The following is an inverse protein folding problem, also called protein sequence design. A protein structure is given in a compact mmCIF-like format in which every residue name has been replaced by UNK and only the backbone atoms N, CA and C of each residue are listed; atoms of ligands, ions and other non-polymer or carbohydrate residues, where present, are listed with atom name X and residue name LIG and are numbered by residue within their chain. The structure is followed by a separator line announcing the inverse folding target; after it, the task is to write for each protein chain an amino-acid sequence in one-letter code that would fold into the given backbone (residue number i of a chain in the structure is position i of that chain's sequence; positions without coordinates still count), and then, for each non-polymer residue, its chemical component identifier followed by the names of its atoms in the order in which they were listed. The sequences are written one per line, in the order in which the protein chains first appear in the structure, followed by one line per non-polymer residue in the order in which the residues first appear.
data_IF_078532550597
#
_entry.id   IF_078532550597
#
_cell.length_a   1.000
_cell.length_b   1.000
_cell.length_c   1.000
_cell.angle_alpha   90.00
_cell.angle_beta   90.00
_cell.angle_gamma   90.00
#
_symmetry.space_group_name_H-M   'P 1'
#
loop_
_entity.id
_entity.type
_entity.pdbx_description
1 polymer ?
#
# COMPACT_ATOMS: atom_id res chain seq x y z
N UNK A 1 -27.72 -11.97 -4.93
CA UNK A 1 -28.41 -11.33 -6.19
C UNK A 1 -29.46 -12.79 -6.98
N UNK A 2 -30.49 -12.08 -7.72
CA UNK A 2 -31.73 -12.88 -8.16
C UNK A 2 -31.42 -13.15 -9.94
N UNK A 3 -30.32 -12.66 -9.86
CA UNK A 3 -29.99 -12.67 -12.02
C UNK A 3 -28.97 -14.38 -12.20
N UNK A 4 -28.97 -14.81 -10.92
CA UNK A 4 -27.88 -16.15 -11.72
C UNK A 4 -26.00 -16.12 -11.57
N UNK A 5 -26.01 -14.68 -11.62
CA UNK A 5 -24.34 -14.60 -11.78
C UNK A 5 -24.09 -14.47 -10.35
N UNK A 6 -22.36 -14.56 -10.39
CA UNK A 6 -22.05 -14.89 -8.97
C UNK A 6 -21.57 -13.54 -8.24
N UNK A 7 -21.25 -12.27 -9.17
CA UNK A 7 -21.12 -10.93 -8.61
C UNK A 7 -21.79 -9.98 -9.35
N UNK A 8 -22.19 -8.89 -8.82
CA UNK A 8 -23.01 -7.23 -9.67
C UNK A 8 -21.78 -6.93 -10.30
N UNK A 9 -21.60 -5.90 -11.35
CA UNK A 9 -20.64 -4.68 -11.89
C UNK A 9 -21.97 -3.64 -11.33
N UNK A 10 -21.26 -2.88 -10.46
CA UNK A 10 -21.26 -1.30 -10.44
C UNK A 10 -22.44 -0.87 -11.98
N UNK A 11 -23.23 -0.06 -11.94
CA UNK A 11 -23.34 0.73 -13.22
C UNK A 11 -22.84 1.64 -13.35
N UNK A 12 -22.40 2.72 -12.73
CA UNK A 12 -21.12 3.63 -12.59
C UNK A 12 -19.62 2.94 -12.89
N UNK A 13 -19.54 1.93 -12.84
CA UNK A 13 -18.06 1.29 -13.25
C UNK A 13 -17.25 2.06 -14.20
N UNK A 14 -16.76 2.45 -14.40
CA UNK A 14 -15.65 3.23 -15.25
C UNK A 14 -15.72 2.73 -16.54
N UNK A 15 -15.71 0.59 -17.03
CA UNK A 15 -16.02 0.68 -18.11
C UNK A 15 -16.92 -0.24 -18.25
N UNK A 16 -17.92 0.08 -17.82
CA UNK A 16 -19.31 -0.32 -17.85
C UNK A 16 -19.89 -0.19 -19.08
N UNK A 17 -20.34 -1.16 -19.85
CA UNK A 17 -20.88 -0.46 -20.88
C UNK A 17 -19.74 -0.60 -21.93
N UNK A 18 -18.52 -0.82 -22.15
CA UNK A 18 -17.43 -0.21 -23.34
C UNK A 18 -17.43 -1.57 -23.78
N UNK A 19 -16.81 -1.88 -25.00
CA UNK A 19 -16.49 -3.48 -25.80
C UNK A 19 -15.25 -3.77 -25.42
N UNK A 20 -14.78 -3.10 -25.22
CA UNK A 20 -12.69 -4.11 -25.50
C UNK A 20 -12.15 -3.48 -24.20
N UNK A 21 -13.57 -3.32 -22.88
CA UNK A 21 -12.61 -3.83 -21.69
C UNK A 21 -13.66 -4.28 -20.73
N UNK A 22 -12.98 -4.96 -20.03
CA UNK A 22 -13.73 -5.99 -19.30
C UNK A 22 -14.73 -4.95 -18.07
N UNK A 23 -16.09 -4.73 -17.80
CA UNK A 23 -17.13 -4.01 -17.27
C UNK A 23 -16.43 -4.17 -15.39
N UNK A 24 -15.49 -5.26 -15.48
CA UNK A 24 -15.56 -5.15 -13.50
C UNK A 24 -13.99 -4.30 -13.57
N UNK A 25 -13.61 -4.35 -14.43
CA UNK A 25 -12.11 -3.45 -14.13
C UNK A 25 -12.61 -1.55 -13.48
N UNK A 26 -11.88 -1.34 -12.31
CA UNK A 26 -11.92 -0.08 -11.82
C UNK A 26 -10.96 0.77 -12.01
N UNK A 27 -9.29 0.52 -12.03
CA UNK A 27 -8.78 0.96 -12.85
C UNK A 27 -7.77 0.11 -12.86
N UNK A 28 -6.11 0.77 -13.87
CA UNK A 28 -5.60 0.30 -14.36
C UNK A 28 -4.03 0.44 -14.05
N UNK A 29 -3.28 -0.49 -14.60
CA UNK A 29 -1.68 0.63 -14.61
C UNK A 29 -0.77 0.14 -13.00
N UNK A 30 -1.20 -0.75 -12.34
CA UNK A 30 -1.02 -1.44 -11.34
C UNK A 30 0.06 -2.59 -11.71
N UNK A 31 1.23 -2.45 -10.81
CA UNK A 31 2.38 -3.45 -11.04
C UNK A 31 1.97 -4.56 -9.83
N UNK A 32 2.09 -4.59 -8.96
CA UNK A 32 1.74 -5.60 -7.79
C UNK A 32 0.83 -4.97 -6.88
N UNK A 33 -0.48 -4.63 -6.87
CA UNK A 33 -1.16 -4.00 -5.53
C UNK A 33 -1.64 -5.04 -4.60
N UNK A 34 -0.80 -5.21 -3.21
CA UNK A 34 -0.59 -6.28 -2.53
C UNK A 34 -1.87 -6.08 -1.79
N UNK A 35 -2.45 -5.06 -1.14
CA UNK A 35 -3.60 -4.36 -0.40
C UNK A 35 -4.04 -3.11 -0.59
N UNK A 36 -5.24 -2.76 -0.90
CA UNK A 36 -6.14 -2.18 -1.24
C UNK A 36 -7.39 -2.07 0.03
N UNK A 37 -7.24 -0.34 -0.07
CA UNK A 37 -8.48 -0.42 1.06
C UNK A 37 -9.35 0.63 0.71
N UNK A 38 -10.91 1.37 0.69
CA UNK A 38 -11.45 2.42 0.98
C UNK A 38 -11.36 2.55 2.51
N UNK A 39 -11.78 4.09 1.98
CA UNK A 39 -11.85 4.83 3.26
C UNK A 39 -13.51 4.60 3.85
N UNK A 40 -13.20 4.33 5.00
CA UNK A 40 -14.90 4.09 5.37
C UNK A 40 -15.20 5.14 5.86
N UNK A 41 -14.89 6.43 6.01
CA UNK A 41 -15.45 7.43 5.80
C UNK A 41 -16.24 7.92 4.62
N UNK A 42 -16.20 6.88 3.69
CA UNK A 42 -16.86 7.15 2.24
C UNK A 42 -15.70 7.76 1.54
N UNK A 43 -15.76 7.98 -0.30
CA UNK A 43 -15.51 8.08 -0.75
C UNK A 43 -14.99 7.04 -2.15
N UNK A 44 -14.36 7.45 -3.22
CA UNK A 44 -14.05 6.73 -4.24
C UNK A 44 -12.72 6.44 -4.64
N UNK A 45 -11.89 6.94 -3.32
CA UNK A 45 -10.75 6.65 -3.22
C UNK A 45 -10.35 5.34 -2.83
N UNK A 46 -9.38 4.20 -4.01
CA UNK A 46 -9.21 3.54 -3.77
C UNK A 46 -7.18 3.34 -3.10
N UNK A 47 -6.87 3.04 -1.84
CA UNK A 47 -5.79 3.55 -1.21
C UNK A 47 -5.04 1.99 -1.34
N UNK A 48 -3.80 1.81 -1.87
CA UNK A 48 -2.91 0.67 -2.16
C UNK A 48 -1.98 0.50 -2.13
N UNK A 49 -1.60 -0.49 -1.28
CA UNK A 49 0.48 -0.24 -1.45
C UNK A 49 0.78 -0.93 -2.98
N UNK A 50 1.19 -0.63 -3.37
CA UNK A 50 1.73 -1.04 -5.14
C UNK A 50 3.10 -1.43 -5.35
N UNK A 51 3.49 -2.75 -4.54
CA UNK A 51 4.89 -3.20 -4.52
C UNK A 51 5.45 -3.07 -6.24
N UNK A 52 6.63 -1.92 -6.24
CA UNK A 52 6.89 -1.98 -7.58
C UNK A 52 8.17 -2.92 -8.10
N UNK A 53 8.96 -2.07 -8.91
CA UNK A 53 9.95 -3.81 -9.78
C UNK A 53 11.12 -3.58 -8.77
N UNK A 54 11.81 -2.32 -8.67
CA UNK A 54 13.04 -2.37 -7.90
C UNK A 54 13.53 -1.23 -6.99
N UNK A 55 13.36 -0.23 -7.50
CA UNK A 55 13.88 0.71 -6.99
C UNK A 55 13.65 1.35 -6.02
N UNK A 56 11.26 1.48 -6.21
CA UNK A 56 10.85 2.01 -5.24
C UNK A 56 10.10 2.07 -4.67
N UNK A 57 9.23 1.84 -3.83
CA UNK A 57 7.94 1.31 -3.62
C UNK A 57 7.07 2.69 -3.62
N UNK A 58 5.60 2.15 -3.38
CA UNK A 58 4.35 3.32 -3.84
C UNK A 58 2.59 3.09 -3.21
N UNK A 59 2.96 3.70 -2.66
CA UNK A 59 1.58 4.40 -2.02
C UNK A 59 1.04 4.91 -3.17
N UNK A 60 -0.16 4.31 -3.57
CA UNK A 60 -1.54 5.10 -4.79
C UNK A 60 -2.54 5.08 -3.85
N UNK A 61 -2.86 6.26 -4.18
CA UNK A 61 -4.42 6.97 -4.21
C UNK A 61 -5.08 7.13 -5.68
N UNK A 62 -6.17 6.14 -6.06
CA UNK A 62 -6.82 6.62 -7.31
C UNK A 62 -8.01 6.83 -7.45
N UNK A 63 -8.54 7.22 -8.10
CA UNK A 63 -9.91 7.06 -8.45
C UNK A 63 -10.38 6.22 -9.58
N UNK A 64 -11.67 5.80 -9.47
CA UNK A 64 -12.42 5.03 -10.69
C UNK A 64 -12.00 5.21 -11.92
N UNK A 65 -11.42 4.30 -12.76
CA UNK A 65 -11.08 4.83 -14.32
C UNK A 65 -9.37 5.59 -14.36
N UNK A 66 -8.53 5.87 -13.38
CA UNK A 66 -7.48 6.11 -13.43
C UNK A 66 -6.41 5.14 -13.53
N UNK A 67 -5.07 5.57 -14.22
CA UNK A 67 -4.04 4.66 -14.33
C UNK A 67 -2.98 5.09 -13.20
N UNK A 68 -2.80 3.83 -12.64
CA UNK A 68 -1.28 3.90 -11.58
C UNK A 68 -0.24 4.11 -11.93
N UNK A 69 0.10 3.78 -13.63
CA UNK A 69 1.00 4.48 -14.25
C UNK A 69 2.28 2.84 -14.38
N UNK A 70 1.71 1.88 -14.28
CA UNK A 70 2.60 0.52 -14.25
C UNK A 70 2.56 0.32 -15.98
N UNK A 71 3.24 0.07 -16.61
CA UNK A 71 4.73 -0.24 -16.26
C UNK A 71 5.73 1.39 -17.18
N UNK A 72 4.96 2.25 -17.13
CA UNK A 72 5.77 3.63 -17.58
C UNK A 72 6.83 3.98 -17.06
N UNK A 73 5.79 4.11 -15.70
CA UNK A 73 6.45 5.02 -14.30
C UNK A 73 6.41 3.55 -13.04
N UNK A 74 7.66 4.04 -11.98
CA UNK A 74 7.59 3.08 -10.95
C UNK A 74 7.93 4.72 -9.98
N UNK A 75 7.19 4.15 -8.61
CA UNK A 75 7.25 5.81 -7.54
C UNK A 75 6.26 6.64 -8.28
N UNK A 76 6.85 7.45 -7.50
CA UNK A 76 5.62 8.86 -7.76
C UNK A 76 5.82 9.00 -9.68
N UNK A 77 6.75 9.70 -9.89
CA UNK A 77 6.38 9.46 -11.38
C UNK A 77 7.61 9.38 -12.17
N UNK A 78 8.73 8.09 -11.77
CA UNK A 78 10.00 8.10 -12.21
C UNK A 78 9.55 7.37 -13.84
N UNK A 79 10.30 7.54 -14.49
CA UNK A 79 10.47 6.40 -15.83
C UNK A 79 11.29 5.43 -16.00
N UNK A 80 10.17 4.10 -16.50
CA UNK A 80 11.16 3.06 -15.79
C UNK A 80 11.26 2.17 -17.31
N UNK A 81 12.40 1.59 -17.24
CA UNK A 81 12.60 0.82 -18.60
C UNK A 81 12.82 -0.68 -17.83
N UNK A 82 12.45 -1.23 -18.45
CA UNK A 82 12.51 -2.79 -18.34
C UNK A 82 13.96 -3.80 -18.54
N UNK A 83 14.49 -3.00 -19.82
CA UNK A 83 15.88 -3.53 -19.88
C UNK A 83 16.63 -3.07 -19.12
N UNK A 84 16.81 -2.23 -18.11
CA UNK A 84 17.95 -1.57 -16.93
C UNK A 84 16.43 -1.40 -15.90
N UNK A 85 16.36 -1.70 -14.73
CA UNK A 85 15.18 -1.09 -13.94
C UNK A 85 15.87 -0.63 -12.88
N UNK A 86 17.19 -0.43 -13.35
CA UNK A 86 17.77 0.37 -12.05
C UNK A 86 18.08 1.77 -12.63
N UNK A 87 18.40 1.92 -13.90
CA UNK A 87 18.29 3.16 -14.40
C UNK A 87 16.82 3.91 -15.20
N UNK A 88 16.67 4.84 -14.44
CA UNK A 88 15.20 5.48 -14.44
C UNK A 88 15.55 6.09 -15.98
N UNK A 89 14.96 6.27 -16.95
CA UNK A 89 14.97 7.43 -18.16
C UNK A 89 14.59 8.58 -17.70
N UNK A 90 15.19 9.84 -17.99
CA UNK A 90 15.05 11.31 -17.71
C UNK A 90 13.70 11.62 -18.27
N UNK A 91 13.13 10.89 -19.43
CA UNK A 91 11.53 11.32 -20.00
C UNK A 91 11.06 9.73 -20.79
N UNK A 92 9.97 9.92 -19.97
CA UNK A 92 8.83 9.13 -20.94
C UNK A 92 7.17 9.85 -20.53
N UNK A 93 6.55 9.30 -21.51
CA UNK A 93 4.86 9.27 -21.45
C UNK A 93 4.45 9.25 -20.52
N UNK A 94 4.23 10.16 -19.58
CA UNK A 94 3.07 10.35 -18.60
C UNK A 94 1.89 10.74 -18.32
N UNK A 95 1.19 10.90 -19.77
CA UNK A 95 -0.04 11.39 -20.40
C UNK A 95 -1.06 10.17 -19.18
N UNK A 96 -1.54 10.84 -18.76
CA UNK A 96 -2.89 10.23 -18.33
C UNK A 96 -2.16 8.79 -16.48
N UNK A 97 -1.85 9.59 -16.46
CA UNK A 97 -0.74 8.96 -15.25
C UNK A 97 -1.48 9.55 -13.87
N UNK A 98 -1.85 8.74 -12.58
CA UNK A 98 -2.32 9.10 -11.36
C UNK A 98 -0.63 8.92 -10.95
N UNK A 99 -0.47 10.16 -10.19
CA UNK A 99 1.25 10.21 -9.59
C UNK A 99 0.57 9.01 -7.87
N UNK A 100 2.02 8.42 -7.60
CA UNK A 100 1.43 7.76 -5.86
C UNK A 100 1.34 8.97 -4.93
N UNK A 101 1.40 9.14 -4.09
CA UNK A 101 0.88 10.02 -2.90
C UNK A 101 2.32 10.20 -1.87
N UNK A 102 2.99 8.45 -1.75
CA UNK A 102 3.75 8.28 -1.17
C UNK A 102 4.66 7.59 -1.69
N UNK A 103 6.05 7.41 -1.66
CA UNK A 103 7.16 6.21 -2.04
C UNK A 103 8.49 6.32 -1.06
N UNK A 104 8.86 5.68 -1.09
CA UNK A 104 10.59 5.61 -0.30
C UNK A 104 11.35 4.29 -1.39
N UNK A 105 12.74 4.58 -0.79
CA UNK A 105 13.50 3.97 -1.56
C UNK A 105 13.56 2.16 -1.00
N UNK A 106 13.40 1.43 -1.97
CA UNK A 106 13.48 -0.09 -1.80
C UNK A 106 15.03 -0.55 -1.53
N UNK A 107 15.24 -1.62 -0.49
CA UNK A 107 16.28 -1.98 0.04
C UNK A 107 17.37 -2.99 -0.41
N UNK A 108 17.10 -3.29 -1.24
CA UNK A 108 17.25 -3.90 -2.33
C UNK A 108 18.06 -3.39 -3.61
N UNK A 109 17.87 -2.43 -3.75
CA UNK A 109 18.68 -1.29 -5.27
C UNK A 109 18.63 -0.07 -4.80
N UNK A 110 18.57 0.46 -3.98
CA UNK A 110 18.86 1.79 -3.45
C UNK A 110 19.13 1.66 -1.51
N UNK A 111 20.09 1.13 -1.15
CA UNK A 111 20.61 0.84 0.30
C UNK A 111 20.44 1.94 1.31
N UNK A 112 20.61 3.30 0.84
CA UNK A 112 21.36 4.48 0.92
C UNK A 112 19.91 5.22 1.63
N UNK A 113 19.69 5.54 2.54
CA UNK A 113 18.18 6.04 3.50
C UNK A 113 16.86 5.17 2.85
N UNK A 114 17.15 3.70 2.66
CA UNK A 114 15.50 3.01 2.55
C UNK A 114 15.16 2.98 3.60
N UNK A 115 13.79 2.07 3.29
CA UNK A 115 12.58 1.79 4.12
C UNK A 115 12.24 0.28 4.16
N UNK A 116 12.75 -0.52 3.43
CA UNK A 116 11.82 -1.49 3.20
C UNK A 116 11.74 -2.32 1.91
N UNK A 117 11.54 -3.65 1.61
CA UNK A 117 11.74 -3.93 0.20
C UNK A 117 10.28 -4.82 -0.56
N UNK A 118 8.82 -4.45 0.47
CA UNK A 118 7.77 -4.91 -0.17
C UNK A 118 6.57 -3.70 0.49
N UNK A 119 6.23 -2.76 0.12
CA UNK A 119 4.95 -2.25 0.44
C UNK A 119 3.91 -3.21 1.05
N UNK A 120 3.51 -3.00 2.31
CA UNK A 120 2.10 -4.28 2.32
C UNK A 120 0.46 -3.11 2.42
N UNK A 121 1.00 -2.00 2.14
CA UNK A 121 -0.32 -1.22 1.77
C UNK A 121 -1.11 -0.90 3.08
N UNK A 122 -2.17 -0.59 3.32
CA UNK A 122 -3.02 -0.30 4.71
C UNK A 122 -4.64 0.38 4.63
N UNK A 123 -4.45 1.54 5.67
CA UNK A 123 -5.74 1.61 5.73
C UNK A 123 -6.02 3.22 6.27
N UNK A 124 -6.91 3.95 5.98
CA UNK A 124 -7.43 5.05 6.69
C UNK A 124 -7.49 4.75 7.91
N UNK A 125 -6.81 5.30 8.97
CA UNK A 125 -7.23 5.20 10.55
C UNK A 125 -8.47 6.02 10.91
N UNK A 126 -9.97 5.49 11.52
CA UNK A 126 -11.32 6.19 11.95
C UNK A 126 -11.49 5.76 13.07
N UNK A 127 -10.09 5.31 13.61
CA UNK A 127 -10.57 4.47 15.56
C UNK A 127 -10.12 5.87 16.14
N UNK A 128 -11.29 5.74 17.20
CA UNK A 128 -10.92 7.08 18.20
C UNK A 128 -10.07 6.57 19.53
N UNK A 129 -9.25 7.11 20.01
CA UNK A 129 -8.65 7.06 20.55
C UNK A 129 -6.96 6.28 20.61
N UNK A 130 -6.74 6.36 19.38
CA UNK A 130 -5.59 5.45 18.93
C UNK A 130 -4.52 6.66 17.66
N UNK A 131 -4.80 7.74 18.03
CA UNK A 131 -3.77 9.23 17.38
C UNK A 131 -3.66 8.61 16.65
N UNK A 132 -4.23 8.20 16.06
CA UNK A 132 -4.12 8.40 14.17
C UNK A 132 -4.93 8.63 13.52
N UNK A 133 -6.44 9.11 13.93
CA UNK A 133 -7.25 9.58 13.33
C UNK A 133 -7.39 10.41 12.42
N UNK A 134 -7.40 9.79 10.97
CA UNK A 134 -7.30 10.12 9.60
C UNK A 134 -6.34 10.47 8.91
N UNK A 135 -4.99 9.45 9.29
CA UNK A 135 -3.59 9.14 8.66
C UNK A 135 -3.96 7.76 8.06
N UNK A 136 -2.90 7.61 7.13
CA UNK A 136 -3.07 6.40 6.53
C UNK A 136 -1.99 5.67 7.07
N UNK A 137 -2.33 4.83 7.83
CA UNK A 137 -1.59 3.34 8.46
C UNK A 137 -1.39 2.28 7.94
N UNK A 138 0.10 2.47 7.42
CA UNK A 138 0.92 1.02 6.41
C UNK A 138 2.06 0.92 7.17
N UNK A 139 2.11 -0.27 6.00
CA UNK A 139 3.52 -0.87 6.41
C UNK A 139 4.62 -1.16 5.12
N UNK A 140 5.59 -1.73 5.70
CA UNK A 140 6.45 -2.72 4.54
C UNK A 140 6.92 -3.97 5.47
N UNK A 141 6.99 -5.12 4.46
CA UNK A 141 7.25 -6.35 4.93
C UNK A 141 8.23 -6.72 5.39
N UNK A 142 9.75 -6.26 4.96
CA UNK A 142 11.13 -6.21 5.61
C UNK A 142 11.88 -5.37 5.01
N UNK A 143 12.48 -4.72 5.97
CA UNK A 143 13.99 -4.51 5.37
C UNK A 143 14.91 -5.29 4.02
N UNK A 144 14.65 -6.65 4.58
CA UNK A 144 15.42 -7.59 3.99
C UNK A 144 14.80 -8.90 4.09
N UNK A 145 15.71 -10.12 3.11
CA UNK A 145 15.08 -11.34 3.42
C UNK A 145 15.27 -12.04 4.14
N UNK A 146 16.81 -11.59 4.79
CA UNK A 146 17.20 -12.51 5.71
C UNK A 146 17.08 -12.53 7.65
N UNK A 147 16.45 -11.51 7.60
CA UNK A 147 15.87 -10.75 8.58
C UNK A 147 14.58 -10.33 8.94
N UNK A 148 14.06 -10.25 9.92
CA UNK A 148 12.46 -9.95 10.11
C UNK A 148 12.74 -8.44 10.42
N UNK A 149 12.26 -7.59 10.02
CA UNK A 149 12.13 -5.99 10.39
C UNK A 149 11.19 -5.54 9.54
N UNK A 150 10.05 -5.89 9.84
CA UNK A 150 8.79 -5.08 9.21
C UNK A 150 8.97 -3.65 10.03
N UNK A 151 8.76 -2.55 8.91
CA UNK A 151 8.37 -1.00 9.14
C UNK A 151 6.78 -0.70 9.20
N UNK A 152 6.70 0.19 9.91
CA UNK A 152 4.98 0.73 10.19
C UNK A 152 5.53 1.94 10.22
N UNK A 153 4.05 2.46 8.74
CA UNK A 153 4.65 4.14 8.57
C UNK A 153 3.17 4.97 8.82
N UNK A 154 3.42 5.91 8.97
CA UNK A 154 2.02 7.10 8.98
C UNK A 154 2.29 8.11 8.41
N UNK A 155 1.05 8.08 7.02
CA UNK A 155 1.09 8.92 6.00
C UNK A 155 0.32 10.11 6.71
N UNK A 156 0.21 11.44 6.74
CA UNK A 156 -0.78 12.11 6.52
C UNK A 156 -1.07 12.91 5.78
N UNK A 157 -2.18 13.42 5.22
CA UNK A 157 -2.69 14.52 4.48
C UNK A 157 -2.62 15.90 4.47
N UNK A 158 -1.46 16.67 4.51
CA UNK A 158 -2.07 18.39 4.31
C UNK A 158 -3.24 18.95 4.18
N UNK A 159 -3.52 19.94 4.43
CA UNK A 159 -4.25 20.81 3.98
C UNK A 159 -4.35 21.23 2.98
N UNK A 160 -3.20 21.29 2.11
CA UNK A 160 -3.06 21.76 0.78
C UNK A 160 -2.95 20.49 -0.35
N UNK A 161 -3.14 19.22 0.47
CA UNK A 161 -3.72 17.90 -0.06
C UNK A 161 -2.58 16.84 -0.63
N UNK A 162 -0.89 17.47 0.02
CA UNK A 162 0.26 16.62 -0.02
C UNK A 162 0.03 15.60 0.59
N UNK A 163 0.45 14.79 0.37
CA UNK A 163 1.35 13.84 1.29
C UNK A 163 2.22 13.64 1.88
N UNK A 164 2.45 13.60 3.55
CA UNK A 164 3.91 12.73 4.03
C UNK A 164 3.64 11.65 4.67
N UNK A 165 5.10 11.17 5.00
CA UNK A 165 4.69 9.84 5.34
C UNK A 165 6.26 10.00 6.79
N UNK A 166 6.37 9.04 7.78
CA UNK A 166 7.35 9.04 8.97
C UNK A 166 7.53 7.54 9.41
N UNK A 167 8.27 6.64 9.64
CA UNK A 167 8.49 5.78 9.67
C UNK A 167 7.77 5.43 11.63
N UNK A 168 6.85 5.05 12.11
CA UNK A 168 6.53 5.22 13.29
C UNK A 168 7.46 4.51 14.31
N UNK A 169 7.80 4.85 15.35
CA UNK A 169 8.54 4.03 16.64
C UNK A 169 7.28 3.15 17.03
N UNK A 170 7.52 1.80 17.05
CA UNK A 170 7.01 0.79 17.30
C UNK A 170 7.54 0.39 18.70
N UNK A 171 6.58 0.22 19.53
CA UNK A 171 6.37 -0.30 20.64
C UNK A 171 5.31 -1.52 20.61
N UNK A 172 5.46 -2.99 21.62
CA UNK A 172 4.75 -4.07 21.42
C UNK A 172 4.61 -4.27 22.87
N UNK A 173 3.45 -4.01 23.14
CA UNK A 173 2.92 -4.48 24.62
C UNK A 173 3.09 -6.40 24.84
N UNK A 174 3.90 -6.87 25.72
CA UNK A 174 4.59 -7.97 25.80
C UNK A 174 5.48 -8.60 24.93
N UNK A 175 6.40 -7.03 24.27
CA UNK A 175 7.19 -7.01 23.52
C UNK A 175 7.09 -8.14 22.55
N UNK A 176 8.33 -7.57 21.58
CA UNK A 176 8.70 -8.43 20.26
C UNK A 176 8.94 -10.04 20.82
N UNK A 177 8.49 -11.07 20.00
CA UNK A 177 9.27 -12.14 19.12
C UNK A 177 10.93 -12.24 18.74
N UNK A 178 11.97 -12.60 19.85
CA UNK A 178 13.04 -12.52 19.74
C UNK A 178 13.70 -11.26 19.45
N UNK A 179 13.56 -9.98 20.06
CA UNK A 179 13.69 -8.65 20.14
C UNK A 179 13.40 -7.89 18.99
N UNK A 180 12.97 -8.74 17.80
CA UNK A 180 12.96 -8.05 16.36
C UNK A 180 11.17 -7.57 16.28
N UNK A 181 11.43 -6.82 15.38
CA UNK A 181 10.10 -6.41 14.63
C UNK A 181 9.76 -7.59 13.45
N UNK A 182 8.30 -8.28 13.85
CA UNK A 182 8.00 -9.31 12.75
C UNK A 182 7.98 -8.73 10.99
N UNK A 183 7.64 -9.19 10.92
CA UNK A 183 7.51 -8.84 9.03
C UNK A 183 6.33 -8.70 8.97
N UNK A 184 5.59 -7.67 8.68
CA UNK A 184 4.39 -7.70 7.90
C UNK A 184 3.63 -7.71 6.98
N UNK A 185 2.89 -8.47 7.25
CA UNK A 185 2.25 -9.62 5.72
C UNK A 185 0.98 -8.82 5.46
N UNK A 186 0.40 -7.87 6.34
CA UNK A 186 -0.69 -7.26 6.06
C UNK A 186 -1.81 -6.09 6.81
N UNK A 187 -2.46 -5.53 6.38
CA UNK A 187 -3.47 -4.89 7.47
C UNK A 187 -4.47 -5.00 7.58
N UNK A 188 -5.24 -5.32 8.91
CA UNK A 188 -7.44 -5.10 8.85
C UNK A 188 -7.62 -3.73 9.53
N UNK A 189 -8.98 -3.68 9.07
CA UNK A 189 -9.44 -2.48 9.99
C UNK A 189 -10.54 -3.10 10.58
N UNK A 190 -11.24 -2.79 11.66
CA UNK A 190 -12.35 -3.17 12.39
C UNK A 190 -14.20 -2.07 12.19
N UNK A 191 -15.05 -2.57 12.68
CA UNK A 191 -15.89 -1.57 12.31
C UNK A 191 -15.67 -0.30 12.97
N UNK A 192 -14.73 -0.24 13.82
CA UNK A 192 -14.87 0.96 14.78
C UNK A 192 -13.65 1.72 14.34
N UNK A 193 -12.91 1.23 12.98
CA UNK A 193 -11.90 1.94 11.94
C UNK A 193 -10.38 1.93 13.11
N UNK A 194 -10.46 0.95 13.63
CA UNK A 194 -8.92 0.62 14.32
C UNK A 194 -8.44 -0.40 13.61
N UNK A 195 -7.00 0.32 13.07
CA UNK A 195 -6.29 -0.02 12.06
C UNK A 195 -5.39 -1.50 13.07
N UNK A 196 -5.28 -2.85 12.64
CA UNK A 196 -4.43 -4.36 12.84
C UNK A 196 -3.78 -4.29 12.06
N UNK A 197 -1.74 -4.66 12.25
CA UNK A 197 -1.18 -5.21 11.81
C UNK A 197 -0.86 -6.32 11.63
N UNK A 198 -1.48 -7.54 11.03
CA UNK A 198 -0.77 -8.97 10.78
C UNK A 198 0.33 -9.25 10.78
N UNK A 199 1.46 -9.86 11.33
CA UNK A 199 2.47 -10.42 11.26
C UNK A 199 2.76 -11.69 11.75
N UNK A 200 3.93 -12.07 10.93
CA UNK A 200 4.62 -13.64 11.34
C UNK A 200 6.15 -13.18 11.73
N UNK A 201 6.89 -14.13 12.32
CA UNK A 201 8.17 -14.16 12.27
C UNK A 201 8.88 -15.00 11.51
N UNK A 202 8.22 -15.26 10.35
CA UNK A 202 8.77 -15.87 9.78
C UNK A 202 8.43 -15.21 8.12
N UNK A 203 9.00 -15.92 7.04
CA UNK A 203 8.60 -14.80 5.90
C UNK A 203 7.26 -15.26 5.30
N UNK A 204 6.79 -15.83 6.00
CA UNK A 204 5.17 -16.22 5.37
C UNK A 204 4.51 -16.88 6.25
N UNK A 205 2.96 -16.54 6.36
CA UNK A 205 2.29 -17.53 7.32
C UNK A 205 2.37 -19.01 7.72
N UNK A 206 2.98 -19.07 9.75
CA UNK A 206 3.24 -20.33 9.46
C UNK A 206 2.39 -20.81 10.79
N UNK A 207 1.12 -20.35 10.71
CA UNK A 207 0.23 -21.32 11.92
C UNK A 207 0.09 -20.77 13.52
N UNK A 208 1.13 -20.83 13.79
CA UNK A 208 1.55 -21.13 15.17
C UNK A 208 2.19 -19.92 15.71
N UNK A 209 2.95 -19.13 15.38
CA UNK A 209 3.51 -17.67 15.61
C UNK A 209 3.45 -16.36 15.18
N UNK A 210 2.32 -16.73 14.58
CA UNK A 210 1.48 -15.28 13.67
C UNK A 210 0.77 -14.27 14.55
N UNK A 211 0.73 -12.95 14.55
CA UNK A 211 0.03 -12.62 15.59
C UNK A 211 -0.73 -11.33 14.99
N UNK A 212 -1.61 -10.89 15.38
CA UNK A 212 -2.42 -9.37 15.20
C UNK A 212 -2.10 -8.56 16.65
N UNK A 213 -1.42 -6.91 16.49
CA UNK A 213 -1.76 -6.04 17.12
C UNK A 213 -2.22 -4.99 15.93
N UNK A 214 -3.28 -4.83 17.59
CA UNK A 214 -3.70 -3.36 17.22
C UNK A 214 -2.76 -2.19 16.75
N UNK A 215 -2.80 -1.10 16.21
CA UNK A 215 -1.66 -0.31 16.30
C UNK A 215 -2.47 1.01 16.48
N UNK A 216 -1.45 1.38 17.58
CA UNK A 216 -1.52 2.92 18.33
C UNK A 216 -0.78 3.82 18.38
N UNK A 217 -1.26 4.83 17.79
CA UNK A 217 -0.17 6.01 17.39
C UNK A 217 -0.05 6.96 18.83
N UNK A 218 1.21 7.24 19.17
CA UNK A 218 1.29 8.12 20.40
C UNK A 218 1.95 9.84 19.84
#
# INVERSE_FOLDING_TARGET
RTDGKPYGIPKDNPFAGKKDVLPEIWSAGWRNPWACSFDMAGGSTLYCGDVQQNSWEAIKAVEKGQNAGWRRVEGVMRCFNWAEPDNHPANCDKTGITPAIMEYANCTAVPNGCKGISVAGGYVSRGKGTGAQGKYIFGDWSKGFAENDGQIFVGTKASDGKWSMEVASVSVQGGTPNGKNPYILRFAQDNNGDVYALTSITTGPNGSQDTIYKVVVK
#
